data_IF_833520923243
#
_entry.id   IF_833520923243
#
_cell.length_a   1.000
_cell.length_b   1.000
_cell.length_c   1.000
_cell.angle_alpha   90.00
_cell.angle_beta   90.00
_cell.angle_gamma   90.00
#
_symmetry.space_group_name_H-M   'P 1'
#
loop_
_entity.id
_entity.type
_entity.pdbx_description
1 polymer ?
#
# COMPACT_ATOMS: atom_id res chain seq x y z
N UNK A 1 -25.60 2.29 -24.76
CA UNK A 1 -25.72 2.00 -23.30
C UNK A 1 -25.27 1.06 -22.79
N UNK A 2 -25.43 -0.50 -23.44
CA UNK A 2 -24.83 -1.39 -23.02
C UNK A 2 -23.28 -1.21 -22.74
N UNK A 3 -22.37 -0.75 -23.81
CA UNK A 3 -20.93 -0.99 -24.33
C UNK A 3 -19.95 0.16 -22.86
N UNK A 4 -20.99 0.91 -21.83
CA UNK A 4 -20.51 1.44 -20.58
C UNK A 4 -20.08 0.48 -19.80
N UNK A 5 -21.06 -0.80 -19.48
CA UNK A 5 -21.10 -1.81 -18.44
C UNK A 5 -19.96 -2.71 -18.75
N UNK A 6 -20.15 -2.95 -20.11
CA UNK A 6 -18.81 -4.09 -20.37
C UNK A 6 -17.24 -3.07 -20.65
N UNK A 7 -17.42 -2.18 -20.71
CA UNK A 7 -16.15 -0.65 -20.62
C UNK A 7 -15.95 -1.12 -18.42
N UNK A 8 -16.88 -1.41 -18.00
CA UNK A 8 -16.42 -1.17 -16.56
C UNK A 8 -16.16 -2.44 -16.01
N UNK A 9 -16.80 -3.48 -16.28
CA UNK A 9 -16.62 -5.09 -15.80
C UNK A 9 -14.79 -5.51 -17.03
N UNK A 10 -14.62 -4.85 -17.86
CA UNK A 10 -13.49 -5.02 -17.88
C UNK A 10 -12.22 -4.56 -17.39
N UNK A 11 -12.23 -2.93 -17.09
CA UNK A 11 -11.71 -1.99 -16.59
C UNK A 11 -11.55 -2.86 -15.06
N UNK A 12 -12.77 -3.59 -14.67
CA UNK A 12 -13.08 -4.27 -13.33
C UNK A 12 -11.77 -5.59 -13.17
N UNK A 13 -12.15 -6.26 -13.72
CA UNK A 13 -11.40 -7.38 -14.42
C UNK A 13 -9.53 -7.15 -14.82
N UNK A 14 -9.35 -6.03 -15.62
CA UNK A 14 -7.99 -5.46 -15.67
C UNK A 14 -7.59 -5.42 -14.58
N UNK A 15 -8.16 -4.41 -13.64
CA UNK A 15 -7.15 -3.56 -12.49
C UNK A 15 -7.11 -4.99 -11.52
N UNK A 16 -8.21 -5.80 -11.57
CA UNK A 16 -8.38 -6.92 -10.71
C UNK A 16 -6.74 -8.17 -10.96
N UNK A 17 -7.01 -8.29 -12.49
CA UNK A 17 -5.77 -9.42 -12.31
C UNK A 17 -4.40 -8.94 -13.31
N UNK A 18 -4.58 -7.46 -14.14
CA UNK A 18 -3.29 -7.08 -14.54
C UNK A 18 -2.51 -6.03 -13.90
N UNK A 19 -3.69 -5.44 -13.48
CA UNK A 19 -2.88 -4.38 -12.07
C UNK A 19 -3.23 -4.77 -10.81
N UNK A 20 -2.96 -6.39 -10.66
CA UNK A 20 -3.15 -6.29 -8.99
C UNK A 20 -1.76 -6.07 -8.44
N UNK A 21 -2.08 -4.72 -7.35
CA UNK A 21 -0.61 -4.90 -7.47
C UNK A 21 0.08 -5.99 -5.67
N UNK A 22 -1.12 -6.57 -5.26
CA UNK A 22 -1.11 -7.87 -4.71
C UNK A 22 0.08 -8.54 -5.18
N UNK A 23 -0.28 -9.24 -6.74
CA UNK A 23 0.79 -10.35 -7.17
C UNK A 23 1.79 -9.52 -7.92
N UNK A 24 2.14 -8.28 -8.43
CA UNK A 24 3.06 -7.93 -8.97
C UNK A 24 4.32 -7.30 -8.37
N UNK A 25 4.26 -7.00 -7.55
CA UNK A 25 5.34 -6.09 -6.74
C UNK A 25 6.39 -6.66 -5.17
N UNK A 26 5.87 -7.90 -5.05
CA UNK A 26 6.53 -8.84 -3.95
C UNK A 26 6.34 -7.71 -2.44
N UNK A 27 5.67 -6.85 -2.59
CA UNK A 27 6.10 -5.92 -0.87
C UNK A 27 5.54 -6.90 -0.06
N UNK A 28 6.27 -7.15 0.87
CA UNK A 28 5.69 -8.17 1.80
C UNK A 28 6.61 -9.40 1.78
N UNK A 29 7.67 -9.58 0.91
CA UNK A 29 7.93 -10.89 0.60
C UNK A 29 8.26 -11.86 1.93
N UNK A 30 8.67 -10.46 2.99
CA UNK A 30 9.86 -10.80 4.26
C UNK A 30 9.15 -11.24 5.23
N UNK A 31 7.93 -10.80 5.14
CA UNK A 31 6.99 -11.17 6.32
C UNK A 31 6.18 -12.05 6.01
N UNK A 32 6.20 -12.47 4.75
CA UNK A 32 5.40 -13.61 4.06
C UNK A 32 6.03 -14.83 4.12
N UNK A 33 7.76 -15.11 3.77
CA UNK A 33 8.16 -15.96 4.32
C UNK A 33 8.57 -16.59 5.62
N UNK A 34 8.15 -15.47 6.54
CA UNK A 34 8.32 -15.84 8.21
C UNK A 34 7.16 -16.57 9.29
N UNK A 35 5.96 -16.57 8.12
CA UNK A 35 4.81 -16.54 8.74
C UNK A 35 3.84 -17.59 7.86
N UNK A 36 4.35 -18.19 6.43
CA UNK A 36 3.64 -19.33 5.48
C UNK A 36 3.40 -20.08 6.53
N UNK A 37 3.98 -20.57 7.77
CA UNK A 37 3.50 -22.23 7.93
C UNK A 37 2.13 -22.08 8.82
N UNK A 38 2.46 -20.77 9.75
CA UNK A 38 0.93 -20.80 10.63
C UNK A 38 0.22 -19.62 10.14
N UNK A 39 -1.13 -20.05 10.12
CA UNK A 39 -2.19 -19.07 9.66
C UNK A 39 -2.38 -17.71 11.23
N UNK A 40 -2.55 -18.79 11.80
CA UNK A 40 -2.77 -18.16 12.78
C UNK A 40 -1.60 -17.15 13.40
N UNK A 41 -0.36 -17.21 13.25
CA UNK A 41 0.54 -15.89 13.25
C UNK A 41 0.68 -15.17 12.34
N UNK A 42 -0.01 -15.18 11.20
CA UNK A 42 -0.14 -14.33 10.10
C UNK A 42 -1.14 -13.35 9.84
N UNK A 43 -2.27 -13.79 10.83
CA UNK A 43 -3.23 -12.43 10.95
C UNK A 43 -3.00 -11.79 12.12
N UNK A 44 -1.80 -12.19 12.97
CA UNK A 44 -1.11 -11.24 14.04
C UNK A 44 0.16 -10.29 13.34
N UNK A 45 0.46 -11.08 12.43
CA UNK A 45 1.60 -10.07 11.97
C UNK A 45 0.96 -9.09 10.79
N UNK A 46 0.17 -9.03 10.34
CA UNK A 46 -1.15 -8.46 8.76
C UNK A 46 -1.98 -7.34 10.21
N UNK A 47 -1.64 -7.48 10.78
CA UNK A 47 -2.72 -6.20 11.87
C UNK A 47 -1.76 -5.25 12.25
N UNK A 48 -0.08 -6.02 13.15
CA UNK A 48 0.66 -4.89 13.45
C UNK A 48 0.98 -4.54 12.14
N UNK A 49 1.46 -4.99 11.36
CA UNK A 49 1.73 -3.94 9.83
C UNK A 49 0.70 -2.97 9.33
N UNK A 50 -0.52 -3.24 9.34
CA UNK A 50 -1.88 -2.42 9.02
C UNK A 50 -1.82 -1.54 9.73
N UNK A 51 -1.40 -1.72 11.02
CA UNK A 51 -1.37 -0.26 12.46
C UNK A 51 -0.55 0.32 12.30
N UNK A 52 0.85 -0.29 11.93
CA UNK A 52 1.93 0.44 11.82
C UNK A 52 2.13 1.76 10.70
N UNK A 53 1.89 0.98 9.32
CA UNK A 53 1.72 1.23 8.05
C UNK A 53 0.82 2.65 8.18
N UNK A 54 -0.88 2.56 8.52
CA UNK A 54 -1.43 3.75 8.82
C UNK A 54 -0.96 4.68 9.92
N UNK A 55 -0.59 4.66 10.95
CA UNK A 55 -0.21 5.39 11.89
C UNK A 55 1.38 6.27 11.29
N UNK A 56 2.16 5.71 10.47
CA UNK A 56 3.40 6.33 9.64
C UNK A 56 2.88 6.96 8.69
N UNK A 57 1.76 6.75 7.62
CA UNK A 57 1.27 7.60 6.79
C UNK A 57 0.66 8.69 7.28
N UNK A 58 -0.16 8.81 8.29
CA UNK A 58 -0.40 9.81 8.83
C UNK A 58 0.54 10.96 9.65
N UNK A 59 1.67 10.25 10.30
CA UNK A 59 2.28 11.16 10.76
C UNK A 59 3.22 12.03 9.50
N UNK A 60 4.09 10.92 8.79
CA UNK A 60 4.49 11.66 7.04
C UNK A 60 3.56 12.54 6.65
N UNK A 61 2.34 12.51 6.30
CA UNK A 61 1.67 13.29 5.91
C UNK A 61 1.32 14.91 6.46
N UNK A 62 1.53 14.89 8.03
CA UNK A 62 1.88 16.16 8.79
C UNK A 62 3.08 16.63 8.34
N UNK A 63 4.13 15.94 8.45
CA UNK A 63 5.66 16.16 7.88
C UNK A 63 5.85 16.98 6.67
N UNK A 64 5.17 16.23 6.06
CA UNK A 64 5.37 16.65 4.81
C UNK A 64 4.75 18.06 4.14
N UNK A 65 3.55 18.18 4.92
CA UNK A 65 3.00 19.34 4.94
C UNK A 65 3.07 20.67 5.71
N UNK A 66 3.80 20.82 7.08
CA UNK A 66 4.00 21.51 7.77
C UNK A 66 5.54 22.10 7.71
N UNK A 67 6.25 20.83 7.45
CA UNK A 67 7.82 21.07 7.25
C UNK A 67 8.35 20.84 6.30
N UNK A 68 8.16 20.10 4.95
CA UNK A 68 8.42 19.99 3.61
C UNK A 68 8.56 20.99 2.95
N UNK A 69 6.94 21.71 2.75
CA UNK A 69 6.61 22.55 2.00
C UNK A 69 7.26 24.21 1.68
N UNK A 70 6.94 24.37 3.35
CA UNK A 70 7.69 25.74 3.43
C UNK A 70 9.31 26.13 3.18
N UNK A 71 10.12 24.44 3.51
CA UNK A 71 11.41 24.87 3.85
C UNK A 71 12.07 24.19 2.31
N UNK A 72 11.22 24.28 1.39
CA UNK A 72 11.59 23.36 0.02
C UNK A 72 12.35 22.66 -0.32
N UNK A 73 12.89 21.86 0.96
CA UNK A 73 13.43 20.41 0.54
C UNK A 73 12.81 19.46 0.30
N UNK A 74 12.44 19.11 -0.51
CA UNK A 74 11.33 17.98 -1.54
C UNK A 74 12.38 16.67 -1.50
N UNK A 75 13.74 16.86 -1.64
CA UNK A 75 14.70 15.52 -1.64
C UNK A 75 14.49 14.68 0.15
N UNK A 76 14.38 15.44 1.50
CA UNK A 76 14.02 14.57 2.33
C UNK A 76 12.60 13.34 2.78
N UNK A 77 11.77 13.89 1.38
CA UNK A 77 10.90 12.75 1.39
C UNK A 77 10.38 11.39 1.35
N UNK A 78 11.90 10.85 1.22
CA UNK A 78 12.24 9.74 1.23
C UNK A 78 12.41 9.29 2.90
N UNK A 79 13.08 10.10 3.82
CA UNK A 79 13.24 10.05 5.29
C UNK A 79 11.82 10.25 5.72
N UNK A 80 11.41 10.99 5.40
CA UNK A 80 9.71 11.24 5.81
C UNK A 80 8.79 9.66 5.46
N UNK A 81 8.98 9.41 4.84
CA UNK A 81 8.39 8.11 4.33
C UNK A 81 8.95 7.02 4.75
#
# INVERSE_FOLDING_TARGET
MGDVVTQLSLLLVSAIFVNNFVLARFLGVCPFLGVSKKVETAVGMSMAVIFVMTLASVITWIIQKFILVPFQLEYLQTIAF
#
